data_IF_526956507821
#
_entry.id   IF_526956507821
#
_cell.length_a   1.000
_cell.length_b   1.000
_cell.length_c   1.000
_cell.angle_alpha   90.00
_cell.angle_beta   90.00
_cell.angle_gamma   90.00
#
_symmetry.space_group_name_H-M   'P 1'
#
loop_
_entity.id
_entity.type
_entity.pdbx_description
1 polymer ?
#
# COMPACT_ATOMS: atom_id res chain seq x y z
N UNK A 1 -23.40 -17.68 9.38
CA UNK A 1 -23.85 -17.62 8.02
C UNK A 1 -25.39 -17.25 7.68
N UNK A 2 -25.54 -16.05 6.88
CA UNK A 2 -26.82 -15.47 6.70
C UNK A 2 -26.80 -15.23 5.21
N UNK A 3 -27.85 -15.30 4.74
CA UNK A 3 -27.84 -15.28 3.07
C UNK A 3 -26.82 -16.08 1.89
N UNK A 4 -26.37 -17.14 2.43
CA UNK A 4 -25.23 -18.16 1.99
C UNK A 4 -23.25 -16.85 2.42
N UNK A 5 -23.49 -16.07 2.92
CA UNK A 5 -22.04 -15.73 3.24
C UNK A 5 -21.74 -15.88 4.85
N UNK A 6 -20.69 -16.39 4.98
CA UNK A 6 -19.73 -16.21 5.98
C UNK A 6 -19.39 -14.76 6.88
N UNK A 7 -19.86 -14.74 7.94
CA UNK A 7 -19.53 -13.47 8.60
C UNK A 7 -18.25 -13.41 9.38
N UNK A 8 -17.39 -12.74 8.95
CA UNK A 8 -15.76 -12.70 9.47
C UNK A 8 -15.62 -11.70 10.66
N UNK A 9 -14.59 -11.46 11.90
CA UNK A 9 -14.87 -10.35 12.68
C UNK A 9 -12.65 -10.12 12.60
N UNK A 10 -12.60 -8.94 13.24
CA UNK A 10 -11.44 -9.02 13.53
C UNK A 10 -10.50 -8.43 12.22
N UNK A 11 -10.79 -7.15 12.48
CA UNK A 11 -9.96 -6.17 10.99
C UNK A 11 -8.97 -5.14 11.31
N UNK A 12 -7.67 -5.12 10.71
CA UNK A 12 -6.55 -4.38 11.52
C UNK A 12 -6.67 -3.62 10.21
N UNK A 13 -7.54 -2.85 9.65
CA UNK A 13 -7.44 -2.64 8.11
C UNK A 13 -6.45 -1.53 7.66
N UNK A 14 -5.52 -1.01 8.66
CA UNK A 14 -4.96 -0.20 8.51
C UNK A 14 -3.40 -0.78 7.64
N UNK A 15 -3.05 -1.92 8.25
CA UNK A 15 -2.00 -3.24 8.11
C UNK A 15 -2.72 -3.72 7.06
N UNK A 16 -4.02 -4.28 6.91
CA UNK A 16 -4.33 -5.42 6.18
C UNK A 16 -4.48 -4.84 4.36
N UNK A 17 -5.17 -3.93 4.19
CA UNK A 17 -5.71 -3.52 2.72
C UNK A 17 -3.84 -3.25 1.40
N UNK A 18 -2.84 -2.82 2.40
CA UNK A 18 -1.54 -3.08 2.05
C UNK A 18 -1.06 -4.49 1.11
N UNK A 19 -1.30 -5.57 1.49
CA UNK A 19 -0.89 -6.89 1.29
C UNK A 19 -1.59 -7.73 1.43
N UNK A 20 -2.30 -8.02 2.69
CA UNK A 20 -2.77 -8.96 3.36
C UNK A 20 -4.25 -8.97 2.33
N UNK A 21 -4.75 -8.00 2.03
CA UNK A 21 -6.13 -8.13 0.90
C UNK A 21 -5.99 -8.81 -0.08
N UNK A 22 -4.71 -8.29 -1.12
CA UNK A 22 -4.69 -8.43 -2.32
C UNK A 22 -4.55 -10.08 -2.16
N UNK A 23 -3.62 -10.51 -0.84
CA UNK A 23 -3.03 -11.73 -1.26
C UNK A 23 -4.06 -12.96 -1.07
N UNK A 24 -4.99 -12.83 -0.57
CA UNK A 24 -6.41 -13.65 0.08
C UNK A 24 -7.31 -13.41 -1.07
N UNK A 25 -7.57 -11.94 -1.91
CA UNK A 25 -8.07 -11.88 -2.97
C UNK A 25 -7.41 -12.61 -4.27
N UNK A 26 -5.83 -12.84 -4.23
CA UNK A 26 -5.51 -14.45 -5.19
C UNK A 26 -5.95 -15.84 -5.07
N UNK A 27 -5.56 -15.76 -3.84
CA UNK A 27 -6.00 -17.23 -3.25
C UNK A 27 -6.89 -18.19 -2.73
N UNK A 28 -7.59 -17.09 -2.06
CA UNK A 28 -8.72 -17.20 -1.08
C UNK A 28 -10.09 -16.88 -1.38
N UNK A 29 -10.12 -16.22 -2.77
CA UNK A 29 -11.33 -15.14 -3.25
C UNK A 29 -12.67 -15.11 -2.67
N UNK A 30 -12.90 -16.38 -2.47
CA UNK A 30 -14.56 -17.09 -1.51
C UNK A 30 -14.41 -16.47 -0.09
N UNK A 31 -13.61 -16.49 0.95
CA UNK A 31 -12.80 -15.99 1.83
C UNK A 31 -12.78 -14.14 1.51
N UNK A 32 -11.73 -14.26 1.16
CA UNK A 32 -11.99 -12.42 0.73
C UNK A 32 -13.38 -11.69 0.35
N UNK A 33 -14.01 -12.59 -0.60
CA UNK A 33 -15.34 -11.90 -1.14
C UNK A 33 -16.48 -11.72 0.21
N UNK A 34 -16.09 -12.91 1.45
CA UNK A 34 -17.00 -13.10 2.64
C UNK A 34 -16.59 -12.17 3.36
N UNK A 35 -15.12 -11.88 3.95
CA UNK A 35 -14.30 -10.89 4.46
C UNK A 35 -14.92 -9.40 4.20
N UNK A 36 -14.88 -9.15 2.99
CA UNK A 36 -15.69 -7.65 2.26
C UNK A 36 -17.08 -7.31 2.19
N UNK A 37 -17.87 -8.41 1.91
CA UNK A 37 -19.43 -8.55 2.84
C UNK A 37 -19.49 -7.98 4.03
N UNK A 38 -18.69 -9.10 4.96
CA UNK A 38 -18.69 -8.32 6.26
C UNK A 38 -18.53 -7.19 6.72
N UNK A 39 -17.63 -6.54 6.21
CA UNK A 39 -17.04 -4.99 6.86
C UNK A 39 -18.42 -4.37 5.99
N UNK A 40 -18.98 -4.46 4.92
CA UNK A 40 -19.91 -4.27 4.47
C UNK A 40 -21.33 -4.15 5.50
N UNK A 41 -21.37 -5.22 5.69
CA UNK A 41 -22.34 -5.10 6.68
C UNK A 41 -22.09 -4.82 7.89
N UNK A 42 -20.45 -4.48 8.48
CA UNK A 42 -20.36 -3.53 9.93
C UNK A 42 -20.87 -2.48 9.72
N UNK A 43 -21.08 -1.54 8.63
CA UNK A 43 -21.69 -0.26 7.94
C UNK A 43 -23.09 -0.48 8.08
N UNK A 44 -23.75 -1.57 7.88
CA UNK A 44 -25.42 -1.26 8.29
C UNK A 44 -25.54 -2.03 9.32
N UNK A 45 -25.02 -2.36 10.33
CA UNK A 45 -25.62 -2.60 11.35
C UNK A 45 -24.53 -1.94 13.01
N UNK A 46 -23.80 -1.96 12.59
CA UNK A 46 -23.20 -0.85 13.44
C UNK A 46 -23.23 0.99 12.97
N UNK A 47 -23.93 1.09 12.26
CA UNK A 47 -23.94 2.15 11.64
C UNK A 47 -22.73 3.24 11.07
N UNK A 48 -21.41 2.51 10.68
CA UNK A 48 -20.52 2.83 10.09
C UNK A 48 -19.40 2.29 9.61
N UNK A 49 -18.60 2.37 8.73
CA UNK A 49 -17.43 1.54 8.50
C UNK A 49 -16.23 1.57 9.58
N UNK A 50 -15.86 0.30 9.94
CA UNK A 50 -14.80 -0.23 10.56
C UNK A 50 -13.97 0.79 10.31
N UNK A 51 -12.77 0.44 11.22
CA UNK A 51 -11.26 0.81 11.24
C UNK A 51 -10.46 0.40 11.53
N UNK A 52 -10.55 -0.56 13.20
CA UNK A 52 -10.15 -1.34 13.87
C UNK A 52 -10.49 -2.26 14.59
N UNK A 53 -11.55 -3.29 14.10
CA UNK A 53 -12.03 -3.84 14.65
C UNK A 53 -11.81 -5.54 15.19
N UNK A 54 -12.05 -5.80 16.46
CA UNK A 54 -11.81 -6.50 17.73
C UNK A 54 -13.22 -7.47 18.05
N UNK A 55 -13.44 -8.32 17.46
CA UNK A 55 -14.92 -8.90 17.79
C UNK A 55 -16.09 -8.44 16.86
N UNK A 56 -16.34 -7.97 17.97
CA UNK A 56 -18.03 -7.42 17.95
C UNK A 56 -17.21 -5.37 18.29
N UNK A 57 -16.27 -4.67 18.59
CA UNK A 57 -15.97 -3.98 19.12
C UNK A 57 -14.82 -3.17 17.91
N UNK A 58 -15.51 -1.97 17.61
CA UNK A 58 -14.46 -1.12 16.86
C UNK A 58 -13.61 -0.74 18.29
N UNK A 59 -12.35 -0.12 17.91
CA UNK A 59 -11.43 0.32 18.83
C UNK A 59 -10.57 1.31 18.12
N UNK A 60 -11.34 1.78 16.84
CA UNK A 60 -10.58 2.95 16.36
C UNK A 60 -8.66 3.07 16.30
N UNK A 61 -7.90 2.14 16.84
CA UNK A 61 -7.30 1.68 16.44
C UNK A 61 -5.81 1.80 14.66
N UNK A 62 -4.78 2.70 14.97
CA UNK A 62 -4.64 3.46 13.57
C UNK A 62 -5.25 4.80 13.15
N UNK A 63 -5.03 5.55 12.30
CA UNK A 63 -5.63 6.52 11.46
C UNK A 63 -5.79 6.36 10.04
N UNK A 64 -5.97 7.37 9.84
CA UNK A 64 -6.32 7.39 8.37
C UNK A 64 -7.57 6.94 7.77
N UNK A 65 -7.78 5.90 6.42
CA UNK A 65 -9.05 5.72 5.75
C UNK A 65 -8.70 4.62 5.21
N UNK A 66 -8.21 3.61 5.81
CA UNK A 66 -7.68 2.05 5.49
C UNK A 66 -9.13 1.00 4.82
N UNK A 67 -10.18 1.68 5.47
CA UNK A 67 -11.25 0.55 4.72
C UNK A 67 -11.51 1.22 3.19
N UNK A 68 -11.58 2.00 2.86
CA UNK A 68 -11.65 2.48 1.34
C UNK A 68 -10.86 1.90 0.56
N UNK A 69 -9.65 1.67 0.72
CA UNK A 69 -8.51 0.66 -0.29
C UNK A 69 -8.47 -0.94 -0.18
N UNK A 70 -9.41 -1.09 1.07
CA UNK A 70 -9.48 -2.44 1.25
C UNK A 70 -11.02 -3.27 0.28
N UNK A 71 -11.89 -1.91 0.35
CA UNK A 71 -13.11 -2.02 -0.48
C UNK A 71 -12.91 -1.87 -1.68
N UNK A 72 -12.27 -1.23 -2.08
CA UNK A 72 -12.09 -1.06 -3.57
C UNK A 72 -11.38 -1.67 -4.15
N UNK A 73 -10.37 -2.67 -3.23
CA UNK A 73 -9.45 -3.69 -3.43
C UNK A 73 -10.46 -4.67 -3.94
N UNK A 74 -11.37 -5.21 -3.37
CA UNK A 74 -12.57 -6.22 -3.28
C UNK A 74 -12.84 -5.68 -4.76
N UNK A 75 -13.84 -4.51 -4.79
CA UNK A 75 -14.26 -4.58 -5.95
C UNK A 75 -13.66 -4.41 -7.12
N UNK A 76 -12.55 -4.44 -7.57
CA UNK A 76 -11.18 -4.32 -8.42
C UNK A 76 -11.12 -5.98 -8.92
N UNK A 77 -10.96 -6.81 -7.68
CA UNK A 77 -10.63 -8.34 -7.94
C UNK A 77 -12.51 -8.74 -8.22
N UNK A 78 -13.13 -7.91 -8.00
CA UNK A 78 -14.49 -8.68 -8.98
C UNK A 78 -15.58 -9.40 -7.57
N UNK A 79 -14.85 -9.36 -6.23
CA UNK A 79 -15.77 -9.87 -5.55
C UNK A 79 -16.86 -9.52 -4.90
N UNK A 80 -16.97 -8.09 -5.31
CA UNK A 80 -18.40 -7.40 -4.71
C UNK A 80 -19.43 -7.38 -5.61
N UNK A 81 -19.46 -8.22 -6.09
CA UNK A 81 -21.10 -8.72 -7.20
C UNK A 81 -22.03 -8.94 -6.49
N UNK A 82 -22.88 -8.03 -6.63
CA UNK A 82 -24.61 -7.90 -5.96
C UNK A 82 -23.82 -6.62 -5.20
N UNK A 83 -23.07 -6.14 -4.64
CA UNK A 83 -22.84 -5.28 -3.62
C UNK A 83 -22.27 -4.13 -3.99
N UNK A 84 -21.83 -3.80 -4.86
CA UNK A 84 -20.76 -2.68 -5.33
C UNK A 84 -21.54 -1.31 -4.87
N UNK A 85 -22.76 -1.22 -5.20
CA UNK A 85 -23.57 0.09 -5.05
C UNK A 85 -23.66 0.33 -3.30
N UNK A 86 -23.73 -0.92 -2.92
CA UNK A 86 -23.51 -0.86 -1.16
C UNK A 86 -22.25 -0.53 -0.41
N UNK A 87 -21.65 -1.27 -1.15
CA UNK A 87 -19.62 -1.11 -0.83
C UNK A 87 -19.68 0.71 -1.34
N UNK A 88 -20.14 1.10 -2.16
CA UNK A 88 -19.81 2.52 -2.88
C UNK A 88 -20.47 3.53 -1.92
N UNK A 89 -21.83 3.61 -1.67
CA UNK A 89 -22.53 4.49 -0.79
C UNK A 89 -21.93 4.14 0.51
N UNK A 90 -21.82 3.56 1.01
CA UNK A 90 -21.01 3.26 3.12
C UNK A 90 -19.43 3.88 2.51
N UNK A 91 -18.46 4.09 1.19
CA UNK A 91 -17.16 4.41 1.46
C UNK A 91 -17.64 6.28 0.71
N UNK A 92 -18.45 6.24 -0.07
CA UNK A 92 -18.98 8.08 -0.23
C UNK A 92 -19.26 8.52 1.06
N UNK A 93 -20.25 7.78 1.87
CA UNK A 93 -20.40 8.65 3.50
C UNK A 93 -19.00 8.39 4.30
N UNK A 94 -18.39 7.59 4.62
CA UNK A 94 -16.99 7.68 5.29
C UNK A 94 -16.21 8.46 4.44
N UNK A 95 -16.30 9.07 2.79
CA UNK A 95 -15.01 9.85 2.50
C UNK A 95 -15.72 10.97 2.43
N UNK A 96 -17.11 12.33 2.86
CA UNK A 96 -17.44 13.37 2.61
C UNK A 96 -18.20 13.37 3.87
N UNK A 97 -18.36 12.54 4.86
CA UNK A 97 -18.55 13.24 6.07
C UNK A 97 -17.73 12.32 7.37
N UNK A 98 -18.46 12.66 8.77
CA UNK A 98 -18.03 11.71 10.07
C UNK A 98 -18.81 11.08 10.63
N UNK A 99 -18.83 10.21 11.37
CA UNK A 99 -19.96 9.49 12.31
C UNK A 99 -20.73 10.22 12.99
N UNK A 100 -21.92 9.46 12.87
CA UNK A 100 -22.51 9.67 14.16
C UNK A 100 -22.13 9.71 15.18
N UNK A 101 -22.55 10.48 16.47
CA UNK A 101 -22.13 10.47 17.94
C UNK A 101 -22.05 8.85 18.30
N UNK A 102 -23.39 8.55 17.81
CA UNK A 102 -23.90 7.08 18.78
C UNK A 102 -23.23 5.82 18.06
N UNK A 103 -22.85 6.08 16.78
CA UNK A 103 -21.84 5.02 16.56
C UNK A 103 -20.22 4.75 16.89
N UNK A 104 -20.11 3.62 17.22
CA UNK A 104 -19.20 3.21 18.09
C UNK A 104 -17.27 4.19 17.30
N UNK A 105 -17.70 4.23 15.70
CA UNK A 105 -16.37 4.45 14.53
C UNK A 105 -15.70 5.78 15.12
N UNK A 106 -15.07 6.15 14.85
CA UNK A 106 -14.64 7.47 14.42
C UNK A 106 -14.14 7.89 12.98
N UNK A 107 -14.47 6.58 12.01
CA UNK A 107 -14.52 7.12 10.49
C UNK A 107 -12.96 7.81 10.25
N UNK A 108 -13.22 8.70 9.20
CA UNK A 108 -11.96 9.73 9.02
C UNK A 108 -12.25 11.19 10.02
N UNK A 109 -12.29 11.00 10.98
CA UNK A 109 -12.53 12.25 12.52
C UNK A 109 -11.76 13.09 12.48
N UNK A 110 -10.51 13.45 10.91
CA UNK A 110 -10.34 14.65 10.88
C UNK A 110 -10.68 15.12 9.50
N UNK A 111 -11.64 14.50 8.88
CA UNK A 111 -12.73 14.81 7.79
C UNK A 111 -12.57 16.48 7.54
N UNK A 112 -13.47 17.12 8.51
CA UNK A 112 -14.16 18.45 8.48
C UNK A 112 -12.99 19.53 8.10
N UNK A 113 -11.82 19.72 8.46
CA UNK A 113 -10.32 20.13 7.94
C UNK A 113 -10.09 19.82 7.03
N UNK A 114 -9.55 18.58 6.14
CA UNK A 114 -9.42 17.83 5.15
C UNK A 114 -10.44 18.58 4.28
N UNK A 115 -11.94 18.49 4.44
CA UNK A 115 -12.73 18.79 3.37
C UNK A 115 -12.71 20.46 3.15
N UNK A 116 -12.08 20.93 4.29
CA UNK A 116 -11.98 22.82 3.48
C UNK A 116 -10.61 23.13 3.45
N UNK A 117 -10.01 22.22 3.58
CA UNK A 117 -8.46 22.99 3.52
C UNK A 117 -7.47 22.00 2.53
N UNK A 118 -7.37 20.71 2.04
CA UNK A 118 -7.26 19.81 1.52
C UNK A 118 -5.99 19.30 2.58
N UNK A 119 -6.50 19.51 3.71
CA UNK A 119 -5.36 18.64 4.59
C UNK A 119 -6.14 18.44 6.39
N UNK A 120 -5.30 17.27 6.71
CA UNK A 120 -5.61 17.22 8.34
C UNK A 120 -4.48 18.13 9.00
N UNK A 121 -4.74 19.20 9.98
CA UNK A 121 -3.83 19.42 10.80
C UNK A 121 -3.86 19.31 11.68
N UNK A 122 -2.10 19.19 11.89
CA UNK A 122 -1.62 18.26 13.32
C UNK A 122 -1.84 19.22 14.55
N UNK A 123 -2.34 18.89 15.82
CA UNK A 123 -2.45 18.59 17.03
C UNK A 123 -1.90 17.94 18.09
N UNK A 124 -0.80 18.61 18.62
CA UNK A 124 -0.01 17.82 19.72
C UNK A 124 -0.77 16.80 20.74
N UNK A 125 -1.06 15.58 20.65
CA UNK A 125 -1.28 15.27 21.78
C UNK A 125 -3.24 15.56 22.08
N UNK A 126 -3.77 15.74 20.76
CA UNK A 126 -4.92 15.42 20.75
C UNK A 126 -5.53 14.05 20.47
N UNK A 127 -7.17 14.47 21.63
CA UNK A 127 -7.56 13.23 22.04
C UNK A 127 -8.93 13.12 21.22
N UNK A 128 -9.03 12.18 20.69
CA UNK A 128 -10.50 11.85 19.82
C UNK A 128 -11.43 11.61 20.99
N UNK A 129 -12.69 11.76 20.43
CA UNK A 129 -14.34 11.91 21.34
C UNK A 129 -14.23 10.37 22.06
N UNK A 130 -13.97 9.59 21.18
CA UNK A 130 -13.90 7.82 21.29
C UNK A 130 -12.93 7.24 21.41
N UNK A 131 -12.80 5.93 21.94
CA UNK A 131 -11.36 5.50 21.95
C UNK A 131 -10.99 5.07 21.04
N UNK A 132 -9.42 5.20 21.07
CA UNK A 132 -8.81 4.67 19.26
C UNK A 132 -7.42 6.22 19.76
N UNK A 133 -7.13 5.97 18.07
CA UNK A 133 -6.30 7.13 17.58
C UNK A 133 -6.88 8.51 17.11
N UNK A 134 -6.47 9.37 16.99
CA UNK A 134 -6.70 10.63 16.63
C UNK A 134 -6.03 10.69 15.37
N UNK A 135 -6.84 11.17 14.11
CA UNK A 135 -6.27 11.70 12.68
C UNK A 135 -5.51 12.85 13.05
N UNK A 136 -5.94 14.09 14.33
CA UNK A 136 -5.33 15.05 14.68
C UNK A 136 -3.96 15.22 14.88
N UNK A 137 -3.63 13.38 15.69
CA UNK A 137 -2.53 13.49 16.59
C UNK A 137 -2.00 13.45 15.32
N UNK A 138 -2.20 12.85 14.30
CA UNK A 138 -1.29 12.29 13.39
C UNK A 138 -1.64 12.96 11.99
N UNK A 139 -1.93 14.38 11.88
CA UNK A 139 -2.12 14.83 10.67
C UNK A 139 -1.50 15.10 9.39
N UNK A 140 -0.39 14.72 9.29
CA UNK A 140 0.41 14.39 8.08
C UNK A 140 -0.33 12.90 7.25
N UNK A 141 0.30 11.80 8.28
CA UNK A 141 -0.23 10.65 7.83
C UNK A 141 -1.63 10.43 7.18
N UNK A 142 -2.79 10.75 8.18
CA UNK A 142 -4.06 10.93 7.81
C UNK A 142 -4.66 11.68 6.65
N UNK A 143 -3.38 12.38 6.43
CA UNK A 143 -3.62 13.64 4.63
C UNK A 143 -3.65 12.44 3.70
N UNK A 144 -2.52 12.04 3.71
CA UNK A 144 -1.71 10.89 2.83
C UNK A 144 -2.07 9.99 2.80
N UNK A 145 -3.22 9.28 3.77
CA UNK A 145 -4.11 8.05 3.78
C UNK A 145 -5.14 8.37 2.94
N UNK A 146 -5.64 9.31 3.41
CA UNK A 146 -7.39 10.08 2.54
C UNK A 146 -7.07 10.28 1.32
N UNK A 147 -5.38 11.08 0.81
CA UNK A 147 -5.86 11.03 -0.36
C UNK A 147 -5.25 9.67 -1.36
N UNK A 148 -4.91 8.82 -0.61
CA UNK A 148 -4.82 7.62 -1.46
C UNK A 148 -6.03 7.26 -1.20
N UNK A 149 -6.87 6.91 -0.54
CA UNK A 149 -8.48 6.62 -0.82
C UNK A 149 -9.41 7.28 -1.32
N UNK A 150 -9.35 8.26 -1.20
CA UNK A 150 -9.89 9.20 -2.42
C UNK A 150 -9.46 8.91 -4.05
N UNK A 151 -8.11 8.36 -4.17
CA UNK A 151 -7.94 8.19 -5.28
C UNK A 151 -8.40 7.12 -5.84
N UNK A 152 -8.51 6.06 -4.76
CA UNK A 152 -9.19 4.58 -5.18
C UNK A 152 -10.91 4.78 -5.25
N UNK A 153 -11.36 5.45 -4.32
CA UNK A 153 -13.05 5.68 -4.36
C UNK A 153 -13.31 6.46 -5.60
N UNK A 154 -12.36 7.18 -6.55
CA UNK A 154 -12.82 8.10 -7.87
C UNK A 154 -12.67 6.79 -8.68
N UNK A 155 -11.83 5.91 -8.62
CA UNK A 155 -11.81 4.97 -9.44
C UNK A 155 -12.80 3.94 -9.48
N UNK A 156 -13.34 3.67 -8.33
CA UNK A 156 -14.52 3.25 -8.19
C UNK A 156 -15.88 3.78 -8.44
N UNK A 157 -16.27 4.95 -8.06
CA UNK A 157 -17.32 5.70 -8.65
C UNK A 157 -16.94 5.77 -10.28
N UNK A 158 -16.00 6.17 -10.88
CA UNK A 158 -16.47 6.24 -12.59
C UNK A 158 -16.20 4.67 -12.96
N UNK A 159 -16.02 3.60 -12.72
CA UNK A 159 -16.67 2.19 -12.75
C UNK A 159 -18.13 2.05 -12.81
N UNK A 160 -19.00 2.73 -11.30
CA UNK A 160 -20.37 2.35 -11.39
C UNK A 160 -20.79 3.62 -12.45
N UNK A 161 -20.13 4.79 -12.86
CA UNK A 161 -21.00 5.71 -13.46
C UNK A 161 -20.73 6.74 -12.49
N UNK A 162 -21.03 6.99 -11.33
CA UNK A 162 -21.21 7.90 -10.70
C UNK A 162 -19.85 9.31 -10.81
N UNK A 163 -20.00 9.82 -12.19
CA UNK A 163 -18.87 10.30 -12.74
C UNK A 163 -18.72 11.62 -11.72
N UNK A 164 -19.72 12.41 -11.50
CA UNK A 164 -19.72 13.23 -10.79
C UNK A 164 -18.34 13.58 -9.35
N UNK A 165 -18.60 12.63 -8.72
CA UNK A 165 -18.06 12.00 -7.24
C UNK A 165 -16.50 11.41 -8.18
N UNK A 166 -16.48 10.95 -9.20
CA UNK A 166 -15.01 10.43 -9.59
C UNK A 166 -13.98 11.62 -9.89
N UNK A 167 -15.23 12.69 -10.56
CA UNK A 167 -13.86 14.00 -10.21
C UNK A 167 -14.06 14.98 -9.13
N UNK A 168 -14.71 14.92 -7.96
CA UNK A 168 -14.38 15.23 -7.02
C UNK A 168 -13.38 14.49 -5.97
N UNK A 169 -13.05 12.96 -6.04
CA UNK A 169 -12.21 12.39 -5.67
C UNK A 169 -11.12 12.52 -6.32
N UNK A 170 -10.88 12.18 -7.61
CA UNK A 170 -10.11 12.93 -8.57
C UNK A 170 -8.95 13.98 -7.86
N UNK A 171 -9.77 15.27 -7.77
CA UNK A 171 -9.33 16.56 -7.10
C UNK A 171 -8.67 16.36 -6.09
N UNK A 172 -9.55 15.35 -5.20
CA UNK A 172 -8.79 15.13 -3.68
C UNK A 172 -8.06 14.05 -3.49
N UNK A 173 -7.17 13.43 -4.31
CA UNK A 173 -6.22 12.43 -3.93
C UNK A 173 -5.00 13.43 -4.55
N UNK A 174 -5.19 14.48 -4.94
CA UNK A 174 -3.90 15.49 -5.10
C UNK A 174 -3.71 16.17 -3.91
N UNK A 175 -4.44 15.91 -2.70
CA UNK A 175 -4.35 16.69 -1.34
C UNK A 175 -2.80 16.80 -0.76
N UNK A 176 -2.34 15.41 -0.90
CA UNK A 176 -0.90 15.09 -0.59
C UNK A 176 -0.17 16.31 -1.03
N UNK A 177 0.16 16.91 -2.09
CA UNK A 177 0.70 18.41 -2.13
C UNK A 177 0.66 19.44 -1.51
N UNK A 178 -0.58 19.48 -0.26
CA UNK A 178 -0.57 20.42 0.39
C UNK A 178 0.29 20.35 1.29
N UNK A 179 0.80 19.35 1.76
CA UNK A 179 1.90 18.91 2.66
C UNK A 179 3.62 18.90 2.35
N UNK A 180 3.81 18.64 1.48
CA UNK A 180 5.18 19.16 0.47
C UNK A 180 5.52 20.27 0.87
N UNK A 181 6.40 20.57 1.67
CA UNK A 181 7.19 21.64 2.20
C UNK A 181 8.30 21.99 1.16
N UNK A 182 8.78 23.03 0.29
CA UNK A 182 9.78 23.21 -0.65
C UNK A 182 10.76 23.37 0.10
N UNK A 183 10.84 23.65 1.36
CA UNK A 183 12.36 24.03 2.21
C UNK A 183 13.33 23.01 2.40
N UNK A 184 12.12 21.69 2.94
CA UNK A 184 13.02 20.48 3.53
C UNK A 184 12.77 19.90 2.66
N UNK A 185 11.90 19.96 1.16
CA UNK A 185 11.30 18.89 -0.10
C UNK A 185 11.62 17.52 0.68
N UNK A 186 10.49 17.35 1.48
CA UNK A 186 9.85 16.54 2.74
C UNK A 186 8.37 16.96 2.98
N UNK A 187 7.38 15.93 2.97
CA UNK A 187 5.91 16.08 3.43
C UNK A 187 5.96 16.22 4.79
N UNK A 188 5.11 17.09 4.98
CA UNK A 188 5.38 18.22 6.91
C UNK A 188 4.40 18.27 7.11
N UNK A 189 3.87 17.94 8.46
CA UNK A 189 2.45 18.09 9.12
C UNK A 189 2.52 20.10 8.69
N UNK A 190 1.22 20.30 9.08
CA UNK A 190 0.60 21.66 9.49
C UNK A 190 -0.22 21.83 10.10
N UNK A 191 -0.29 23.11 11.04
CA UNK A 191 -1.18 23.29 11.66
C UNK A 191 -2.43 23.75 11.56
N UNK A 192 -3.22 24.00 12.37
CA UNK A 192 -4.50 24.45 12.33
C UNK A 192 -4.93 26.33 11.55
N UNK A 193 -3.30 27.25 11.57
CA UNK A 193 -3.53 28.17 10.95
C UNK A 193 -2.78 28.03 9.84
N UNK A 194 -2.14 27.00 9.41
CA UNK A 194 -1.91 26.29 7.82
C UNK A 194 -0.30 26.55 7.79
N UNK A 195 0.73 26.92 8.53
CA UNK A 195 1.70 26.75 8.89
C UNK A 195 2.56 25.36 9.02
N UNK A 196 3.91 25.47 7.77
CA UNK A 196 4.37 24.06 8.31
C UNK A 196 4.81 24.01 10.10
N UNK A 197 4.65 22.72 10.14
CA UNK A 197 5.08 22.75 12.16
C UNK A 197 6.08 21.52 12.29
N UNK A 198 6.60 21.08 13.26
CA UNK A 198 7.53 20.28 14.06
C UNK A 198 8.49 20.66 13.63
N UNK A 199 9.83 19.81 13.72
CA UNK A 199 11.15 20.17 13.61
C UNK A 199 11.18 20.25 11.94
N UNK A 200 12.37 20.63 11.18
CA UNK A 200 12.79 20.61 10.03
C UNK A 200 13.31 19.33 9.53
N UNK A 201 14.13 18.70 10.67
CA UNK A 201 14.73 17.31 10.11
C UNK A 201 13.64 16.52 10.04
N UNK A 202 13.44 15.71 8.43
CA UNK A 202 12.51 14.51 8.20
C UNK A 202 13.02 13.43 9.00
N UNK A 203 13.89 13.08 9.83
CA UNK A 203 13.78 12.42 10.95
C UNK A 203 13.01 12.06 12.06
N UNK A 204 13.39 13.84 12.27
CA UNK A 204 12.36 14.11 13.83
C UNK A 204 11.50 15.26 13.30
N UNK A 205 10.80 14.25 12.15
CA UNK A 205 9.16 14.72 11.95
C UNK A 205 7.84 14.28 13.14
N UNK A 206 6.77 15.32 12.63
CA UNK A 206 5.73 15.06 13.32
C UNK A 206 4.92 15.11 12.33
N UNK A 207 3.31 14.58 13.02
CA UNK A 207 2.32 14.22 12.67
C UNK A 207 2.09 13.15 12.14
N UNK A 208 3.09 12.45 12.22
CA UNK A 208 3.24 10.88 11.31
C UNK A 208 3.14 9.79 12.36
N UNK A 209 2.24 8.55 11.85
CA UNK A 209 1.64 7.44 12.76
C UNK A 209 3.03 6.63 12.78
N UNK A 210 3.77 5.93 13.53
CA UNK A 210 4.49 4.68 13.72
C UNK A 210 5.65 5.00 12.63
N UNK A 211 6.28 6.25 12.29
CA UNK A 211 7.06 6.66 11.24
C UNK A 211 7.71 8.33 11.43
N UNK A 212 8.31 8.29 10.26
CA UNK A 212 8.62 9.55 10.32
C UNK A 212 8.47 10.36 8.36
N UNK A 213 8.99 11.19 8.09
CA UNK A 213 8.13 12.17 6.78
C UNK A 213 9.14 11.07 6.26
N UNK A 214 10.43 10.11 6.25
CA UNK A 214 11.30 9.42 5.62
C UNK A 214 10.59 8.08 5.08
N UNK A 215 9.30 7.58 5.96
CA UNK A 215 8.57 6.32 5.79
C UNK A 215 7.45 6.51 4.65
N UNK A 216 6.93 8.12 5.76
CA UNK A 216 5.18 8.28 4.54
C UNK A 216 5.49 9.18 3.00
N UNK A 217 6.41 9.51 3.21
CA UNK A 217 7.07 10.21 1.52
C UNK A 217 6.93 9.01 0.61
N UNK A 218 6.54 7.75 0.51
CA UNK A 218 6.37 7.25 -0.23
C UNK A 218 4.84 6.56 -0.38
N UNK A 219 4.18 7.12 -0.07
CA UNK A 219 2.74 7.18 0.37
C UNK A 219 2.00 7.47 -0.60
N UNK A 220 2.11 7.68 -1.62
CA UNK A 220 1.46 8.05 -2.84
C UNK A 220 1.24 7.18 -4.27
N UNK A 221 0.95 5.99 -4.09
CA UNK A 221 1.26 5.10 -5.13
C UNK A 221 0.09 5.67 -6.24
N UNK A 222 -0.85 6.45 -5.85
CA UNK A 222 -1.55 7.05 -7.00
C UNK A 222 -1.33 7.90 -8.02
N UNK A 223 -0.12 8.57 -7.61
CA UNK A 223 0.51 9.71 -8.16
C UNK A 223 1.75 9.77 -8.02
N UNK A 224 2.80 8.85 -8.03
CA UNK A 224 4.46 8.67 -7.82
C UNK A 224 4.83 9.31 -9.29
N UNK A 225 4.43 9.61 -10.22
CA UNK A 225 4.96 11.06 -11.28
C UNK A 225 5.10 12.06 -10.46
N UNK A 226 3.90 12.80 -10.00
CA UNK A 226 3.62 13.63 -9.15
C UNK A 226 4.68 13.92 -7.99
N UNK A 227 4.87 12.48 -7.26
CA UNK A 227 6.08 12.80 -5.87
C UNK A 227 7.39 12.95 -6.40
N UNK A 228 8.06 12.34 -7.96
CA UNK A 228 9.46 12.77 -8.73
C UNK A 228 8.85 13.87 -8.64
N UNK A 229 8.07 14.43 -9.27
CA UNK A 229 7.70 15.67 -9.56
C UNK A 229 8.26 16.81 -8.99
N UNK A 230 7.42 16.77 -7.55
CA UNK A 230 7.51 17.82 -6.07
C UNK A 230 9.71 17.27 -6.07
N UNK A 231 9.98 16.04 -5.96
CA UNK A 231 11.69 16.00 -5.50
C UNK A 231 12.68 16.31 -6.87
N UNK A 232 12.11 17.15 -7.64
CA UNK A 232 12.74 17.15 -8.75
C UNK A 232 13.35 16.62 -10.12
N UNK A 233 12.39 15.69 -9.91
CA UNK A 233 13.06 14.27 -11.41
C UNK A 233 13.71 13.20 -10.67
N UNK A 234 13.24 12.04 -11.81
CA UNK A 234 14.18 10.81 -11.09
C UNK A 234 15.26 10.95 -11.11
N UNK A 235 16.46 11.73 -10.79
CA UNK A 235 17.52 11.28 -10.77
C UNK A 235 17.52 11.48 -9.14
N UNK A 236 17.00 12.74 -8.42
CA UNK A 236 16.76 13.10 -7.24
C UNK A 236 16.04 12.47 -6.96
N UNK A 237 14.76 11.78 -6.97
CA UNK A 237 14.10 10.77 -6.64
C UNK A 237 14.81 8.92 -6.26
N UNK A 238 15.49 9.15 -7.63
CA UNK A 238 16.35 7.49 -6.95
C UNK A 238 17.53 8.10 -5.53
N UNK A 239 18.24 9.27 -5.96
CA UNK A 239 19.37 9.61 -5.11
C UNK A 239 18.73 9.45 -3.39
N UNK A 240 17.14 9.85 -3.46
CA UNK A 240 16.34 9.87 -2.27
C UNK A 240 16.35 8.39 -1.58
N UNK A 241 15.81 7.59 -2.81
CA UNK A 241 15.36 6.17 -2.11
C UNK A 241 16.49 5.32 -1.97
N UNK A 242 17.73 5.78 -2.63
CA UNK A 242 19.25 5.07 -2.47
C UNK A 242 19.96 5.57 -1.06
N UNK A 243 19.52 6.97 -0.49
CA UNK A 243 19.78 7.32 0.62
C UNK A 243 18.86 6.71 1.56
N UNK A 244 17.44 6.53 1.72
CA UNK A 244 16.76 5.64 2.22
C UNK A 244 17.29 4.43 2.64
N UNK A 245 17.23 3.54 1.41
CA UNK A 245 17.69 2.22 1.72
C UNK A 245 19.37 1.82 1.97
N UNK A 246 20.11 2.80 2.40
CA UNK A 246 21.35 2.77 2.18
C UNK A 246 21.95 1.98 1.48
N UNK A 247 21.77 2.15 -0.20
CA UNK A 247 21.79 1.50 -1.00
C UNK A 247 23.30 0.93 -1.33
N UNK A 248 24.19 1.67 -0.92
CA UNK A 248 25.94 1.35 -1.25
C UNK A 248 26.16 0.11 -0.21
N UNK A 249 25.78 0.68 1.15
CA UNK A 249 25.66 -0.68 1.98
C UNK A 249 25.09 -1.67 1.51
N UNK A 250 23.92 -1.57 1.65
CA UNK A 250 23.22 -2.73 0.72
C UNK A 250 23.73 -3.93 -0.08
N UNK A 251 24.30 -2.91 -1.04
CA UNK A 251 25.24 -3.91 -2.46
C UNK A 251 26.28 -4.38 -1.75
N UNK A 252 27.55 -4.11 -0.47
CA UNK A 252 28.43 -4.48 0.04
C UNK A 252 27.93 -5.72 1.05
N UNK A 253 26.92 -5.76 1.95
CA UNK A 253 26.44 -6.62 2.80
C UNK A 253 25.00 -6.45 2.74
N UNK A 254 24.20 -7.17 2.40
CA UNK A 254 22.62 -7.28 2.64
C UNK A 254 21.83 -7.69 3.59
N UNK A 255 22.82 -8.72 4.32
CA UNK A 255 21.91 -9.09 4.98
C UNK A 255 22.28 -7.83 6.44
N UNK A 256 23.67 -7.72 6.56
CA UNK A 256 24.00 -6.75 7.75
C UNK A 256 23.36 -5.54 7.94
N UNK A 257 23.41 -5.05 6.58
CA UNK A 257 22.49 -3.93 6.12
C UNK A 257 20.94 -4.10 6.60
N UNK A 258 20.63 -4.69 6.32
CA UNK A 258 18.51 -5.10 6.42
C UNK A 258 18.80 -5.34 8.33
N UNK A 259 19.60 -6.45 9.11
CA UNK A 259 19.87 -6.04 10.34
C UNK A 259 20.12 -5.43 11.21
N UNK A 260 20.99 -4.39 10.82
CA UNK A 260 21.68 -3.29 11.56
C UNK A 260 22.01 -1.59 11.17
N UNK A 261 21.36 -2.26 10.07
CA UNK A 261 20.84 0.08 9.24
C UNK A 261 19.80 0.29 9.11
N UNK A 262 18.79 -1.28 8.77
CA UNK A 262 17.44 -0.89 8.56
C UNK A 262 16.26 -0.97 10.17
N UNK A 263 16.71 -1.98 10.67
CA UNK A 263 15.96 -2.33 11.56
C UNK A 263 16.81 -2.05 13.15
N UNK A 264 16.63 -1.36 13.82
CA UNK A 264 17.39 -0.66 15.44
C UNK A 264 16.12 -1.47 16.41
N UNK A 265 14.67 -1.85 15.93
CA UNK A 265 14.42 -2.14 17.08
C UNK A 265 12.67 -2.89 16.42
N UNK A 266 12.22 -3.38 17.33
CA UNK A 266 10.90 -3.76 16.91
C UNK A 266 9.68 -2.87 16.77
N UNK A 267 10.07 -1.73 17.64
CA UNK A 267 9.27 -0.46 17.84
C UNK A 267 9.72 0.54 17.48
N UNK A 268 10.85 1.01 17.09
CA UNK A 268 11.90 1.81 16.84
C UNK A 268 11.58 3.03 15.59
N UNK A 269 10.43 3.12 15.42
CA UNK A 269 9.63 3.81 14.14
C UNK A 269 10.02 5.01 14.26
N UNK A 270 10.55 5.83 14.59
CA UNK A 270 10.40 7.08 15.25
C UNK A 270 12.35 7.84 15.20
N UNK A 271 12.30 9.16 14.92
CA UNK A 271 13.73 9.11 14.79
C UNK A 271 14.75 8.47 14.04
N UNK A 272 14.24 8.02 13.34
CA UNK A 272 14.81 7.85 12.13
C UNK A 272 14.74 7.66 10.42
N UNK A 273 15.73 7.87 9.98
CA UNK A 273 15.53 8.13 7.97
C UNK A 273 15.92 6.99 7.22
N UNK A 274 15.73 5.51 7.99
CA UNK A 274 16.14 4.28 7.32
C UNK A 274 14.67 3.53 6.78
N UNK A 275 15.02 3.16 5.90
CA UNK A 275 13.56 1.92 5.69
C UNK A 275 13.72 0.89 6.69
N UNK A 276 12.35 0.75 6.99
CA UNK A 276 11.67 -0.42 8.03
C UNK A 276 11.10 -1.90 7.32
N UNK A 277 11.93 -2.34 6.62
CA UNK A 277 10.50 -3.88 6.13
C UNK A 277 9.82 -4.57 6.90
N UNK A 278 9.90 -3.94 8.30
CA UNK A 278 8.77 -4.39 9.00
C UNK A 278 7.46 -3.87 9.60
N UNK A 279 7.63 -2.54 9.02
CA UNK A 279 6.06 -1.70 9.54
C UNK A 279 5.65 -0.94 8.28
N UNK A 280 4.23 -1.06 8.10
CA UNK A 280 3.30 -0.86 7.08
C UNK A 280 3.32 0.60 6.43
N UNK A 281 3.85 1.43 6.76
CA UNK A 281 4.22 2.85 6.06
C UNK A 281 4.98 2.12 4.61
N UNK A 282 5.94 1.24 4.87
CA UNK A 282 7.32 1.29 4.26
C UNK A 282 7.68 0.10 3.49
N UNK A 283 6.15 -0.53 3.24
CA UNK A 283 6.04 -2.07 2.84
C UNK A 283 5.94 -1.98 1.44
N UNK A 284 5.62 -0.62 0.62
CA UNK A 284 5.69 -0.39 -0.80
C UNK A 284 6.86 0.72 -1.14
N UNK A 285 7.53 0.84 -0.61
CA UNK A 285 8.56 1.85 -0.62
C UNK A 285 9.74 1.23 -1.66
N UNK A 286 10.43 -0.30 -1.11
CA UNK A 286 10.98 -0.97 -2.28
C UNK A 286 10.78 -0.76 -4.02
N UNK A 287 8.87 -1.05 -4.16
CA UNK A 287 8.58 -0.96 -5.55
C UNK A 287 8.42 0.52 -5.93
N UNK A 288 8.78 1.67 -5.49
CA UNK A 288 9.01 2.75 -6.34
C UNK A 288 9.77 2.96 -7.30
N UNK A 289 11.10 2.49 -7.14
CA UNK A 289 11.88 1.88 -8.14
C UNK A 289 11.45 0.70 -9.59
N UNK A 290 10.05 0.43 -9.52
CA UNK A 290 9.79 -0.08 -10.56
C UNK A 290 9.28 1.31 -11.78
N UNK A 291 8.92 2.42 -10.98
CA UNK A 291 8.31 3.83 -11.09
C UNK A 291 9.32 4.70 -12.18
N UNK A 292 10.95 4.65 -11.92
CA UNK A 292 11.70 5.30 -11.67
C UNK A 292 12.93 4.94 -12.77
N UNK A 293 12.64 4.29 -13.62
CA UNK A 293 13.59 3.83 -14.04
C UNK A 293 14.59 2.90 -13.89
N UNK A 294 14.47 2.19 -12.06
CA UNK A 294 15.69 1.58 -12.19
C UNK A 294 15.45 -0.16 -11.16
N UNK A 295 14.54 -0.46 -12.21
CA UNK A 295 13.54 -2.07 -11.14
C UNK A 295 14.36 -2.66 -11.04
N UNK A 296 16.11 -2.80 -11.08
CA UNK A 296 17.00 -3.62 -10.66
C UNK A 296 17.17 -3.58 -9.08
N UNK A 297 16.77 -2.38 -8.64
CA UNK A 297 17.02 -1.87 -7.16
C UNK A 297 15.70 -2.42 -6.26
N UNK A 298 14.62 -2.31 -7.34
CA UNK A 298 13.83 -3.36 -6.63
C UNK A 298 14.25 -4.76 -5.71
N UNK A 299 14.32 -5.18 -6.92
CA UNK A 299 15.31 -6.47 -6.48
C UNK A 299 15.85 -6.74 -5.57
N UNK A 300 17.13 -5.83 -5.41
CA UNK A 300 18.03 -5.25 -4.37
C UNK A 300 17.83 -5.54 -3.30
N UNK A 301 16.66 -4.71 -2.93
CA UNK A 301 15.74 -4.02 -1.47
C UNK A 301 15.15 -5.32 -1.25
N UNK A 302 14.32 -5.69 -1.95
CA UNK A 302 13.43 -7.28 -1.83
C UNK A 302 14.09 -8.03 -1.28
N UNK A 303 15.19 -8.31 -2.25
CA UNK A 303 16.20 -9.51 -1.75
C UNK A 303 17.18 -9.58 -0.46
N UNK A 304 17.35 -8.09 0.02
CA UNK A 304 17.79 -8.19 1.12
C UNK A 304 16.68 -8.08 2.32
N UNK A 305 15.76 -7.24 2.37
CA UNK A 305 14.03 -7.49 3.23
C UNK A 305 13.71 -9.19 3.57
N UNK A 306 14.14 -9.57 2.68
CA UNK A 306 13.73 -11.63 2.71
C UNK A 306 14.27 -11.97 3.55
N UNK A 307 15.75 -11.40 3.77
CA UNK A 307 16.78 -11.96 4.72
C UNK A 307 16.32 -11.59 6.31
N UNK A 308 15.32 -11.03 6.73
CA UNK A 308 14.71 -10.50 8.09
C UNK A 308 13.52 -12.08 8.58
N UNK A 309 13.11 -12.61 7.22
CA UNK A 309 12.12 -13.69 7.30
C UNK A 309 12.73 -14.83 7.26
N UNK A 310 12.63 -15.79 8.50
CA UNK A 310 12.89 -17.03 8.92
C UNK A 310 12.31 -18.11 9.44
N UNK A 311 12.50 -19.41 9.24
CA UNK A 311 11.68 -20.42 10.13
C UNK A 311 12.39 -20.60 11.32
N UNK A 312 12.73 -19.59 12.19
CA UNK A 312 13.42 -19.79 13.81
C UNK A 312 12.13 -19.04 14.30
N UNK A 313 11.83 -19.26 15.57
CA UNK A 313 10.72 -18.42 16.73
C UNK A 313 10.76 -17.36 16.46
N UNK A 314 12.12 -16.39 16.17
CA UNK A 314 12.10 -14.83 15.96
C UNK A 314 12.81 -14.88 14.71
N UNK A 315 11.69 -15.07 13.60
CA UNK A 315 11.81 -15.15 12.41
C UNK A 315 10.95 -13.87 11.80
N UNK A 316 10.44 -13.68 12.76
CA UNK A 316 9.71 -11.90 12.27
C UNK A 316 10.17 -10.96 13.29
N UNK A 317 11.09 -10.22 12.73
CA UNK A 317 11.79 -9.08 13.95
C UNK A 317 10.41 -7.66 14.14
N UNK A 318 9.31 -7.83 14.25
CA UNK A 318 8.36 -7.06 14.38
C UNK A 318 7.07 -7.72 14.39
N UNK A 319 5.65 -6.80 14.12
CA UNK A 319 4.03 -7.20 14.26
C UNK A 319 4.20 -8.52 13.00
N UNK A 320 3.33 -9.31 12.50
CA UNK A 320 2.73 -9.67 11.70
C UNK A 320 1.40 -9.22 11.09
N UNK A 321 0.73 -8.30 12.10
CA UNK A 321 -0.30 -7.59 11.82
C UNK A 321 -1.15 -8.42 10.96
N UNK A 322 -2.06 -9.35 11.64
CA UNK A 322 -2.76 -10.21 10.96
C UNK A 322 -2.55 -11.00 9.70
N UNK A 323 -0.75 -11.12 9.19
CA UNK A 323 -0.37 -11.38 8.19
C UNK A 323 -0.18 -10.25 6.99
N UNK A 324 -0.17 -9.29 7.59
CA UNK A 324 0.44 -8.31 6.80
C UNK A 324 1.48 -8.57 6.17
N UNK A 325 2.60 -8.51 7.32
CA UNK A 325 4.07 -9.09 7.15
C UNK A 325 4.24 -10.48 6.47
N UNK A 326 3.74 -11.59 6.56
CA UNK A 326 3.52 -12.94 5.54
C UNK A 326 3.26 -12.53 4.81
N UNK A 327 1.73 -12.04 4.27
CA UNK A 327 1.67 -11.90 3.20
C UNK A 327 2.89 -10.81 1.76
N UNK A 328 3.02 -10.25 2.71
CA UNK A 328 3.93 -8.92 1.60
C UNK A 328 5.24 -10.30 1.85
N UNK A 329 5.85 -10.84 2.76
CA UNK A 329 7.25 -11.81 2.11
C UNK A 329 6.41 -12.62 0.83
N UNK A 330 5.67 -13.43 0.86
CA UNK A 330 5.09 -14.68 0.04
C UNK A 330 5.12 -14.06 -1.32
N UNK A 331 4.32 -12.67 -1.55
CA UNK A 331 4.03 -11.88 -2.58
C UNK A 331 5.49 -11.15 -3.45
N UNK A 332 6.20 -11.11 -2.13
CA UNK A 332 7.35 -10.71 -2.80
C UNK A 332 8.59 -11.68 -2.88
N UNK A 333 8.71 -12.73 -2.98
CA UNK A 333 9.16 -13.92 -2.79
C UNK A 333 8.25 -14.53 -4.55
N UNK A 334 7.45 -14.43 -4.64
CA UNK A 334 6.98 -14.88 -5.81
C UNK A 334 6.76 -14.13 -7.15
N UNK A 335 7.20 -12.88 -6.62
CA UNK A 335 7.69 -12.04 -7.60
C UNK A 335 6.52 -11.02 -8.25
N UNK A 336 5.39 -10.88 -8.02
CA UNK A 336 4.46 -10.11 -7.75
C UNK A 336 3.87 -9.42 -6.54
N UNK A 337 3.46 -7.97 -6.51
CA UNK A 337 3.04 -7.10 -5.71
C UNK A 337 1.38 -5.94 -6.07
N UNK A 338 1.40 -5.82 -5.00
CA UNK A 338 0.40 -5.28 -5.19
C UNK A 338 0.57 -3.50 -5.33
N UNK A 339 1.60 -2.89 -5.85
CA UNK A 339 1.88 -1.39 -6.15
C UNK A 339 1.28 -0.40 -6.12
N UNK A 340 -0.16 -0.83 -6.14
CA UNK A 340 -1.24 0.87 -6.24
C UNK A 340 -2.53 -0.13 -4.85
N UNK A 341 -2.38 -0.11 -3.82
CA UNK A 341 -2.89 -0.58 -2.76
C UNK A 341 -4.71 -0.14 -2.88
N UNK A 342 -5.67 -1.27 -3.15
CA UNK A 342 -7.07 -0.64 -3.58
C UNK A 342 -7.24 -0.87 -4.73
N UNK A 343 -6.14 -0.78 -5.84
CA UNK A 343 -6.54 -0.54 -7.59
C UNK A 343 -5.80 -2.31 -8.36
N UNK A 344 -6.03 -2.45 -9.45
CA UNK A 344 -5.88 -3.67 -10.24
C UNK A 344 -4.28 -3.61 -10.67
N UNK A 345 -3.57 -3.23 -10.12
CA UNK A 345 -2.15 -3.26 -10.51
C UNK A 345 -0.95 -4.15 -9.81
N UNK A 346 -0.19 -4.63 -10.05
CA UNK A 346 0.44 -5.41 -9.48
C UNK A 346 1.90 -5.53 -10.40
N UNK A 347 2.63 -4.90 -9.46
CA UNK A 347 3.95 -4.41 -9.97
C UNK A 347 4.83 -5.97 -10.03
N UNK A 348 6.07 -6.13 -10.81
CA UNK A 348 6.59 -7.72 -11.35
C UNK A 348 8.26 -6.73 -10.45
N UNK A 349 8.62 -7.86 -9.63
CA UNK A 349 9.67 -7.92 -9.49
C UNK A 349 10.35 -9.69 -9.39
N UNK A 350 11.80 -9.88 -9.56
CA UNK A 350 11.80 -10.79 -9.75
C UNK A 350 11.90 -12.00 -8.62
N UNK A 351 11.12 -13.17 -8.93
CA UNK A 351 11.07 -14.41 -7.87
C UNK A 351 12.45 -15.07 -7.43
N UNK A 352 12.37 -15.58 -6.14
CA UNK A 352 13.00 -15.66 -5.58
C UNK A 352 13.28 -17.48 -5.84
N UNK A 353 12.44 -18.15 -6.29
CA UNK A 353 12.27 -19.98 -6.61
C UNK A 353 12.50 -19.50 -8.35
N UNK A 354 12.94 -20.61 -8.68
CA UNK A 354 13.15 -21.11 -10.13
C UNK A 354 11.69 -21.32 -10.78
N UNK A 355 10.54 -21.94 -9.79
CA UNK A 355 9.40 -21.98 -10.31
C UNK A 355 8.18 -21.94 -8.89
N UNK A 356 6.94 -21.22 -9.40
CA UNK A 356 5.85 -20.89 -8.45
C UNK A 356 4.85 -21.53 -9.72
N UNK A 357 3.93 -22.37 -9.03
CA UNK A 357 2.80 -23.32 -9.53
C UNK A 357 1.57 -22.47 -8.47
N UNK A 358 0.72 -21.78 -9.06
CA UNK A 358 -0.31 -20.79 -8.48
C UNK A 358 -1.65 -21.94 -9.10
N UNK A 359 -2.39 -22.44 -7.94
CA UNK A 359 -3.97 -22.94 -8.46
C UNK A 359 -4.77 -22.11 -7.76
N UNK A 360 -5.53 -21.24 -8.83
CA UNK A 360 -6.27 -20.37 -8.62
C UNK A 360 -7.98 -20.20 -9.31
N UNK A 361 -8.60 -20.16 -7.92
CA UNK A 361 -9.85 -20.25 -8.19
C UNK A 361 -10.80 -20.09 -9.81
N UNK A 362 -11.06 -20.88 -10.30
CA UNK A 362 -11.56 -20.51 -11.90
C UNK A 362 -12.65 -19.69 -12.00
N UNK A 363 -13.33 -19.29 -10.83
CA UNK A 363 -14.87 -18.35 -10.99
C UNK A 363 -14.19 -17.20 -11.02
N UNK A 364 -12.82 -16.52 -10.76
CA UNK A 364 -11.77 -15.40 -10.22
C UNK A 364 -11.16 -15.22 -11.30
N UNK A 365 -10.56 -16.14 -11.75
CA UNK A 365 -9.42 -16.87 -12.59
C UNK A 365 -9.57 -17.59 -13.29
N UNK A 366 -10.13 -17.54 -14.62
CA UNK A 366 -10.69 -18.83 -15.31
C UNK A 366 -9.75 -19.64 -16.32
N UNK A 367 -8.68 -19.13 -16.19
CA UNK A 367 -7.35 -19.96 -16.40
C UNK A 367 -7.24 -21.27 -15.51
N UNK A 368 -7.55 -21.10 -13.93
CA UNK A 368 -7.42 -21.94 -12.86
C UNK A 368 -6.19 -21.91 -12.30
N UNK A 369 -5.01 -21.48 -13.23
CA UNK A 369 -4.02 -21.35 -12.76
C UNK A 369 -2.84 -20.52 -13.32
N UNK A 370 -1.80 -20.04 -12.78
CA UNK A 370 -0.70 -18.94 -12.69
C UNK A 370 1.01 -19.48 -12.99
N UNK A 371 1.74 -19.96 -13.70
CA UNK A 371 2.89 -20.69 -13.51
C UNK A 371 3.73 -19.58 -13.24
N UNK A 372 4.43 -19.06 -12.55
CA UNK A 372 5.96 -18.11 -12.55
C UNK A 372 6.87 -18.82 -12.71
N UNK A 373 7.62 -18.70 -13.70
CA UNK A 373 9.48 -19.35 -14.04
C UNK A 373 10.43 -18.34 -14.23
N UNK A 374 11.56 -18.58 -13.32
CA UNK A 374 13.06 -17.59 -13.37
C UNK A 374 13.76 -18.83 -13.08
N UNK A 375 14.03 -19.80 -14.03
CA UNK A 375 14.98 -20.71 -14.32
C UNK A 375 16.39 -20.37 -13.96
N UNK A 376 17.11 -20.74 -12.85
CA UNK A 376 18.72 -20.42 -12.42
C UNK A 376 18.40 -18.88 -11.99
N UNK A 377 17.38 -18.50 -11.04
CA UNK A 377 17.40 -17.91 -10.27
C UNK A 377 18.11 -18.04 -8.92
N UNK A 378 18.93 -16.97 -8.46
CA UNK A 378 19.83 -17.31 -7.53
C UNK A 378 20.27 -16.17 -6.92
N UNK A 379 21.07 -16.14 -5.65
CA UNK A 379 21.68 -15.25 -5.15
C UNK A 379 22.30 -14.20 -5.96
N UNK A 380 23.05 -14.88 -6.57
CA UNK A 380 24.25 -13.72 -7.91
C UNK A 380 22.98 -13.43 -9.20
N UNK A 381 22.34 -14.43 -9.82
CA UNK A 381 21.70 -14.44 -10.95
C UNK A 381 20.02 -14.14 -10.61
N UNK A 382 20.37 -12.70 -9.86
CA UNK A 382 18.57 -12.40 -9.95
C UNK A 382 17.72 -11.24 -10.19
N UNK A 383 18.93 -10.53 -11.37
CA UNK A 383 18.19 -9.30 -12.38
C UNK A 383 17.61 -9.75 -13.00
N UNK A 384 16.48 -9.52 -13.60
CA UNK A 384 15.53 -9.45 -14.14
C UNK A 384 16.27 -9.30 -15.89
N UNK A 385 16.20 -9.88 -16.90
CA UNK A 385 16.53 -9.45 -18.16
C UNK A 385 15.54 -9.03 -19.11
N UNK A 386 14.36 -9.81 -19.05
CA UNK A 386 13.14 -10.16 -19.72
C UNK A 386 12.34 -10.97 -19.27
N UNK A 387 11.33 -10.28 -19.38
CA UNK A 387 10.30 -11.17 -19.06
C UNK A 387 9.13 -11.39 -20.08
N UNK A 388 8.05 -12.26 -20.36
CA UNK A 388 7.54 -13.06 -21.52
C UNK A 388 6.33 -13.19 -20.45
N UNK A 389 5.09 -12.58 -21.17
CA UNK A 389 4.10 -13.51 -20.90
C UNK A 389 3.10 -13.57 -21.64
N UNK A 390 2.62 -15.25 -21.17
CA UNK A 390 2.39 -16.65 -21.78
C UNK A 390 3.65 -16.49 -23.58
N UNK A 391 4.54 -16.20 -23.48
CA UNK A 391 5.40 -16.37 -24.60
C UNK A 391 5.98 -14.92 -25.31
N UNK A 392 5.00 -14.05 -25.40
CA UNK A 392 5.03 -12.68 -25.55
C UNK A 392 6.05 -11.56 -25.08
N UNK A 393 6.78 -10.64 -25.31
CA UNK A 393 7.97 -10.10 -24.80
C UNK A 393 7.02 -8.95 -24.03
N UNK A 394 7.18 -9.07 -22.54
CA UNK A 394 6.34 -8.28 -21.45
C UNK A 394 7.26 -7.18 -21.03
N UNK A 395 7.65 -5.80 -21.44
CA UNK A 395 8.43 -4.48 -21.02
C UNK A 395 8.33 -3.52 -19.83
N UNK A 396 6.79 -4.09 -19.26
CA UNK A 396 6.46 -2.76 -18.23
C UNK A 396 6.86 -3.76 -16.73
N UNK A 397 6.80 -2.78 -15.68
CA UNK A 397 7.21 -3.12 -14.81
C UNK A 397 5.94 -4.03 -13.70
N UNK A 398 4.97 -3.98 -14.42
CA UNK A 398 3.96 -4.18 -13.97
C UNK A 398 2.68 -4.95 -14.99
N UNK A 399 1.88 -5.70 -13.85
CA UNK A 399 0.42 -6.44 -14.97
C UNK A 399 -0.64 -5.84 -14.24
N UNK A 400 -1.89 -5.55 -14.50
CA UNK A 400 -3.32 -4.98 -14.38
C UNK A 400 -4.39 -6.46 -13.68
N UNK A 401 -4.99 -6.63 -12.99
CA UNK A 401 -5.77 -7.72 -12.80
C UNK A 401 -6.37 -8.52 -13.43
N UNK A 402 -6.60 -7.94 -14.84
CA UNK A 402 -7.52 -8.26 -16.09
C UNK A 402 -6.29 -9.13 -16.97
N UNK A 403 -4.95 -8.69 -17.05
CA UNK A 403 -4.59 -9.42 -17.74
C UNK A 403 -3.49 -10.43 -17.09
N UNK A 404 -3.68 -10.63 -15.24
CA UNK A 404 -2.90 -11.67 -15.07
C UNK A 404 -4.02 -12.66 -14.78
N UNK A 405 -5.32 -12.50 -14.84
CA UNK A 405 -6.84 -13.73 -15.05
C UNK A 405 -6.62 -14.33 -16.44
N UNK A 406 -5.91 -13.61 -17.43
CA UNK A 406 -5.54 -14.11 -18.40
C UNK A 406 -4.14 -15.33 -18.79
N UNK A 407 -3.40 -14.59 -18.41
CA UNK A 407 -2.37 -15.48 -18.48
C UNK A 407 -2.11 -16.97 -17.72
N UNK A 408 -1.21 -17.72 -17.90
CA UNK A 408 -1.10 -18.99 -18.10
C UNK A 408 0.16 -19.11 -17.53
N UNK A 409 1.22 -17.99 -18.20
CA UNK A 409 2.71 -18.17 -17.67
C UNK A 409 3.29 -16.86 -17.52
N UNK A 410 4.12 -16.43 -16.68
CA UNK A 410 5.17 -15.46 -16.66
C UNK A 410 6.24 -15.62 -16.15
N UNK A 411 7.23 -15.57 -17.44
CA UNK A 411 8.40 -16.39 -17.64
C UNK A 411 9.74 -14.84 -17.24
N UNK A 412 10.49 -15.32 -16.50
CA UNK A 412 11.80 -14.26 -16.63
C UNK A 412 12.76 -15.13 -16.84
N UNK A 413 13.63 -14.17 -17.43
CA UNK A 413 15.19 -14.76 -17.80
C UNK A 413 15.43 -13.80 -17.04
N UNK A 414 16.93 -14.42 -16.19
CA UNK A 414 17.63 -13.73 -14.85
C UNK A 414 18.87 -13.62 -15.48
N UNK A 415 19.80 -12.67 -14.76
CA UNK A 415 21.51 -13.18 -14.62
C UNK A 415 21.89 -12.19 -13.64
N UNK A 416 23.08 -12.17 -13.51
CA UNK A 416 24.15 -11.59 -12.98
C UNK A 416 24.79 -10.20 -12.92
N UNK A 417 24.20 -9.67 -13.87
CA UNK A 417 23.79 -8.30 -13.88
C UNK A 417 22.40 -7.45 -14.48
N UNK A 418 22.35 -5.78 -13.70
CA UNK A 418 21.28 -5.43 -14.19
C UNK A 418 21.18 -5.35 -15.74
N UNK A 419 19.67 -5.32 -16.17
CA UNK A 419 19.33 -5.19 -17.46
C UNK A 419 18.65 -3.78 -18.19
N UNK A 420 18.22 -3.86 -18.91
CA UNK A 420 17.42 -2.45 -19.51
C UNK A 420 15.89 -2.77 -19.82
N UNK A 421 15.29 -3.78 -19.23
CA UNK A 421 14.09 -4.32 -18.86
C UNK A 421 13.25 -3.42 -17.97
N UNK A 422 12.38 -2.72 -17.92
CA UNK A 422 11.86 -2.10 -17.78
C UNK A 422 12.23 -0.45 -17.30
N UNK A 423 13.08 -0.21 -17.90
CA UNK A 423 13.50 0.95 -17.79
C UNK A 423 13.11 2.37 -18.75
N UNK A 424 12.05 2.35 -19.44
CA UNK A 424 11.61 3.05 -20.26
C UNK A 424 9.95 4.06 -19.09
N UNK A 425 10.12 5.13 -19.62
CA UNK A 425 8.97 5.79 -18.72
C UNK A 425 7.98 5.04 -19.23
N UNK A 426 7.56 4.70 -20.23
CA UNK A 426 6.09 3.89 -20.34
C UNK A 426 6.19 2.26 -19.52
N UNK A 427 6.93 2.21 -19.01
CA UNK A 427 7.33 0.65 -18.17
C UNK A 427 6.44 0.72 -16.80
N UNK A 428 6.47 1.98 -16.59
CA UNK A 428 5.91 1.90 -15.05
C UNK A 428 4.26 2.13 -14.95
N UNK A 429 3.96 1.71 -13.87
CA UNK A 429 2.44 1.41 -13.05
C UNK A 429 1.70 2.78 -13.85
N UNK A 430 1.12 3.06 -13.99
CA UNK A 430 -0.40 4.06 -14.55
C UNK A 430 -0.60 4.98 -13.12
N UNK A 431 -0.59 6.47 -13.45
CA UNK A 431 -1.30 7.18 -12.38
C UNK A 431 -2.71 6.85 -12.23
N UNK A 432 -3.50 7.01 -10.93
CA UNK A 432 -4.21 6.83 -10.62
C UNK A 432 -4.92 8.30 -10.37
N UNK A 433 -5.82 9.44 -11.28
CA UNK A 433 -6.10 10.35 -10.69
C UNK A 433 -7.55 11.15 -11.48
#
# INVERSE_FOLDING_TARGET
>A
RTGGITYYQNWSLWDTYRTQARFLALLAPREARDMAVSVIRVAEESGWLPKWGYGTVETNVMTGDPVTPFLTDAFQQGLLKGYEERAYRALRRNADSVPPADAPALGRNGNPDYLARGYVPYIKGHRPPKAGHSDYAFGASATLEYALSDAMLAQMARALGHRADAGRYAARSRSYRNLFDPATRFFRARDTGGAFTGPADPAHSTGFHEGTAWHYQWLVPQDLPGVVGLLGGERLTNERLDEFFAYDRLLADPVRTARETWVSGPYDFYDTDRYNPLNEPDLLAPYTYLSTGQPWKTTDVVHAALTLFTDEPAGLTGNDDLGTMSAWDVLSSIGLYPVQPGYGTWGLSTPVFDRVDLRLDRRYHPRGALTVLAPGTSREARYTRTVRADGVTHDRTYLTTGELRRLRTLRYTVGARPSAWGTSAQAAPPVLR
#
